data_IF_427607122301
#
_entry.id   IF_427607122301
#
_cell.length_a   1.000
_cell.length_b   1.000
_cell.length_c   1.000
_cell.angle_alpha   90.00
_cell.angle_beta   90.00
_cell.angle_gamma   90.00
#
_symmetry.space_group_name_H-M   'P 1'
#
loop_
_entity.id
_entity.type
_entity.pdbx_description
1 polymer ?
#
# COMPACT_ATOMS: atom_id res chain seq x y z
N UNK A 1 52.17 -16.58 25.29
CA UNK A 1 51.44 -16.61 24.46
C UNK A 1 50.20 -15.69 25.01
N UNK A 2 50.30 -14.14 24.36
CA UNK A 2 49.00 -13.21 24.95
C UNK A 2 48.20 -13.71 23.72
N UNK A 3 46.71 -14.27 23.98
CA UNK A 3 45.64 -14.34 22.98
C UNK A 3 44.99 -12.62 22.68
N UNK A 4 45.44 -12.75 21.20
CA UNK A 4 44.82 -11.27 20.62
C UNK A 4 43.55 -10.96 21.23
N UNK A 5 43.66 -9.61 21.34
CA UNK A 5 41.91 -8.72 22.05
C UNK A 5 40.79 -9.24 21.31
N UNK A 6 39.74 -9.81 21.91
CA UNK A 6 38.33 -9.84 20.99
C UNK A 6 38.25 -8.68 20.37
N UNK A 7 38.15 -8.77 18.90
CA UNK A 7 37.74 -8.78 17.96
C UNK A 7 36.54 -7.48 18.21
N UNK A 8 35.97 -6.86 18.95
CA UNK A 8 35.03 -5.75 19.56
C UNK A 8 33.72 -5.76 17.91
N UNK A 9 33.41 -6.98 17.44
CA UNK A 9 32.48 -6.45 16.36
C UNK A 9 31.44 -5.66 17.19
N UNK A 10 31.81 -4.18 16.84
CA UNK A 10 30.54 -3.20 16.73
C UNK A 10 29.57 -4.06 15.65
N UNK A 11 28.80 -4.78 15.52
CA UNK A 11 28.16 -5.54 15.14
C UNK A 11 26.75 -5.05 15.12
N UNK A 12 26.77 -3.50 14.41
CA UNK A 12 25.25 -2.87 14.42
C UNK A 12 24.11 -3.90 13.75
N UNK A 13 23.39 -4.22 14.82
CA UNK A 13 21.95 -5.32 14.25
C UNK A 13 21.70 -4.80 12.81
N UNK A 14 21.20 -5.88 12.09
CA UNK A 14 21.25 -5.18 10.06
C UNK A 14 19.85 -4.92 10.50
N UNK A 15 19.44 -3.58 10.03
CA UNK A 15 18.03 -2.97 9.73
C UNK A 15 17.48 -3.91 8.73
N UNK A 16 16.28 -4.24 9.50
CA UNK A 16 15.39 -4.73 8.31
C UNK A 16 14.08 -4.36 7.73
N UNK A 17 13.61 -4.23 6.63
CA UNK A 17 12.44 -3.32 6.03
C UNK A 17 11.36 -3.84 5.51
N UNK A 18 10.13 -3.95 5.88
CA UNK A 18 9.14 -4.55 5.21
C UNK A 18 8.28 -3.56 4.02
N UNK A 19 8.36 -4.35 2.70
CA UNK A 19 8.15 -3.64 2.13
C UNK A 19 7.12 -3.99 1.10
N UNK A 20 5.41 -3.55 0.49
CA UNK A 20 4.58 -4.19 0.07
C UNK A 20 4.75 -3.12 -1.37
N UNK A 21 4.57 -3.88 -2.76
CA UNK A 21 4.24 -3.67 -4.04
C UNK A 21 3.29 -3.62 -4.29
N UNK A 22 3.13 -3.36 -5.63
CA UNK A 22 2.11 -3.38 -7.08
C UNK A 22 1.74 -4.31 -7.32
N UNK A 23 2.59 -5.12 -6.74
CA UNK A 23 2.88 -6.82 -7.48
C UNK A 23 1.91 -7.93 -6.78
N UNK A 24 2.02 -7.25 -5.14
CA UNK A 24 1.03 -8.17 -4.00
C UNK A 24 2.14 -8.84 -3.43
N UNK A 25 3.33 -8.31 -3.43
CA UNK A 25 4.05 -9.01 -2.73
C UNK A 25 4.78 -8.37 -1.31
N UNK A 26 5.12 -9.13 -0.17
CA UNK A 26 5.65 -8.52 0.58
C UNK A 26 7.33 -9.12 1.31
N UNK A 27 8.08 -8.23 1.08
CA UNK A 27 9.75 -8.48 1.01
C UNK A 27 10.05 -7.72 2.24
N UNK A 28 11.01 -8.66 2.74
CA UNK A 28 12.12 -7.96 4.08
C UNK A 28 13.43 -8.01 3.21
N UNK A 29 13.17 -6.61 3.57
CA UNK A 29 15.03 -5.83 2.90
C UNK A 29 15.65 -5.91 4.26
N UNK A 30 17.07 -6.47 4.06
CA UNK A 30 18.10 -6.01 5.15
C UNK A 30 19.16 -5.07 4.81
N UNK A 31 19.21 -4.35 5.23
CA UNK A 31 20.56 -3.30 4.93
C UNK A 31 21.10 -2.76 6.48
N UNK A 32 22.14 -1.77 6.17
CA UNK A 32 23.25 -2.05 7.57
C UNK A 32 22.39 -0.56 8.22
N UNK A 33 22.72 0.40 7.62
CA UNK A 33 21.89 1.68 8.14
C UNK A 33 20.96 2.41 7.28
N UNK A 34 20.01 3.17 7.67
CA UNK A 34 18.93 3.84 6.86
C UNK A 34 20.03 4.70 6.23
N UNK A 35 21.00 5.19 6.78
CA UNK A 35 21.78 6.25 5.49
C UNK A 35 22.88 5.57 5.29
N UNK A 36 23.29 4.82 4.71
CA UNK A 36 24.09 3.90 4.28
C UNK A 36 23.37 2.14 4.24
N UNK A 37 22.34 1.78 3.51
CA UNK A 37 21.85 0.88 3.28
C UNK A 37 23.16 -0.26 2.93
N UNK A 38 23.87 0.04 2.47
CA UNK A 38 24.64 -1.10 1.50
C UNK A 38 24.28 -1.44 0.49
N UNK A 39 24.56 -2.22 -0.36
CA UNK A 39 23.48 -2.84 -1.54
C UNK A 39 22.45 -3.57 -0.65
N UNK A 40 21.04 -2.87 -1.09
CA UNK A 40 20.52 -3.60 0.18
C UNK A 40 19.83 -4.55 -0.51
N UNK A 41 19.60 -5.79 0.05
CA UNK A 41 19.12 -6.78 -0.24
C UNK A 41 17.69 -7.25 0.07
N UNK A 42 17.01 -7.95 -0.85
CA UNK A 42 15.93 -8.62 -0.44
C UNK A 42 16.38 -10.09 -0.03
N UNK A 43 16.06 -10.24 1.27
CA UNK A 43 16.44 -10.83 2.09
C UNK A 43 15.40 -12.43 1.91
N UNK A 44 13.53 -12.39 1.83
CA UNK A 44 12.44 -12.80 1.98
C UNK A 44 11.68 -12.24 0.90
N UNK A 45 11.09 -13.06 -0.32
CA UNK A 45 10.05 -12.16 -0.80
C UNK A 45 8.74 -13.56 -0.73
N UNK A 46 7.63 -12.79 0.10
CA UNK A 46 6.36 -13.60 0.11
C UNK A 46 4.98 -13.49 -0.73
N UNK A 47 4.45 -14.41 -1.29
CA UNK A 47 3.78 -14.23 -2.31
C UNK A 47 3.79 -14.95 -3.65
N UNK A 48 2.27 -14.53 -4.24
CA UNK A 48 3.19 -14.62 -5.79
C UNK A 48 2.28 -13.21 -6.11
N UNK A 49 2.96 -13.15 -7.45
CA UNK A 49 2.97 -11.78 -8.21
C UNK A 49 1.49 -11.43 -9.05
N UNK A 50 0.55 -10.52 -7.84
CA UNK A 50 -0.67 -10.10 -8.70
C UNK A 50 -1.03 -9.29 -8.72
N UNK A 51 -1.17 -8.08 -9.72
CA UNK A 51 -1.85 -6.48 -9.50
C UNK A 51 -3.14 -6.33 -8.81
N UNK A 52 -3.75 -7.63 -8.86
CA UNK A 52 -5.07 -7.71 -8.06
C UNK A 52 -5.02 -7.63 -7.00
N UNK A 53 -3.90 -7.82 -5.93
CA UNK A 53 -3.40 -8.51 -4.97
C UNK A 53 -1.98 -6.97 -4.44
N UNK A 54 -2.14 -6.20 -4.91
CA UNK A 54 -1.26 -5.09 -4.62
C UNK A 54 -1.51 -4.78 -2.77
N UNK A 55 -0.50 -4.70 -2.72
CA UNK A 55 -0.23 -4.52 -0.50
C UNK A 55 -0.33 -3.03 -0.61
N UNK A 56 -1.71 -2.33 -0.53
CA UNK A 56 -2.44 -1.13 -0.26
C UNK A 56 -1.38 -0.27 1.28
N UNK A 57 -1.32 -1.58 2.16
CA UNK A 57 -1.06 -0.95 3.67
C UNK A 57 -0.15 -2.40 4.33
N UNK A 58 0.70 -2.05 5.14
CA UNK A 58 0.91 -2.70 6.12
C UNK A 58 1.48 -2.77 7.17
N UNK A 59 1.37 -3.37 8.43
CA UNK A 59 1.31 -3.52 9.31
C UNK A 59 2.49 -4.55 10.08
N UNK A 60 2.88 -4.38 11.33
CA UNK A 60 3.32 -5.52 12.08
C UNK A 60 3.17 -5.80 13.41
N UNK A 61 2.77 -6.78 13.81
CA UNK A 61 2.20 -7.14 15.38
C UNK A 61 2.28 -8.32 16.01
N UNK A 62 1.95 -8.78 17.16
CA UNK A 62 2.47 -9.66 17.37
C UNK A 62 0.90 -10.44 17.75
N UNK A 63 0.87 -12.04 17.77
CA UNK A 63 -0.44 -12.11 18.88
C UNK A 63 -0.36 -12.63 19.82
N UNK A 64 -1.46 -12.90 20.62
CA UNK A 64 -1.35 -12.96 21.97
C UNK A 64 -0.11 -14.20 22.83
N UNK A 65 -0.11 -14.99 21.86
CA UNK A 65 1.01 -15.75 22.25
C UNK A 65 2.59 -15.55 22.34
N UNK A 66 2.33 -14.30 21.58
CA UNK A 66 3.96 -13.74 21.27
C UNK A 66 4.26 -14.07 19.84
N UNK A 67 3.39 -14.78 18.94
CA UNK A 67 3.68 -15.25 17.73
C UNK A 67 4.11 -13.69 16.63
N UNK A 68 5.03 -13.46 16.11
CA UNK A 68 4.93 -11.96 15.37
C UNK A 68 4.59 -12.34 13.67
N UNK A 69 3.87 -11.53 13.70
CA UNK A 69 2.88 -11.14 12.12
C UNK A 69 3.40 -10.04 11.82
N UNK A 70 2.69 -10.30 10.31
CA UNK A 70 2.67 -8.98 9.21
C UNK A 70 1.16 -9.48 8.56
N UNK A 71 0.70 -8.48 9.01
CA UNK A 71 -0.55 -7.96 8.36
C UNK A 71 -0.93 -7.30 6.89
N UNK A 72 -0.70 -7.46 5.66
CA UNK A 72 -0.96 -7.07 4.49
C UNK A 72 -2.19 -6.88 3.93
N UNK A 73 -2.33 -5.31 4.06
CA UNK A 73 -3.67 -4.89 3.01
C UNK A 73 -3.74 -5.38 2.04
N UNK A 74 -4.54 -5.77 1.36
CA UNK A 74 -4.78 -6.17 -0.49
C UNK A 74 -5.76 -5.10 -0.90
N UNK A 75 -5.43 -4.51 -2.17
CA UNK A 75 -6.44 -4.65 -3.14
C UNK A 75 -7.67 -4.68 -3.15
N UNK A 76 -7.61 -6.46 -3.53
CA UNK A 76 -8.67 -7.20 -3.20
C UNK A 76 -9.85 -7.22 -1.92
N UNK A 77 -9.73 -6.02 -0.95
CA UNK A 77 -10.31 -5.86 -0.15
C UNK A 77 -10.29 -6.70 1.24
N UNK A 78 -8.94 -7.99 0.88
CA UNK A 78 -9.00 -8.45 1.68
C UNK A 78 -7.32 -8.08 2.91
N UNK A 79 -7.57 -8.57 3.61
CA UNK A 79 -6.25 -8.61 4.81
C UNK A 79 -5.49 -10.18 4.85
N UNK A 80 -4.41 -10.10 4.61
CA UNK A 80 -3.89 -11.59 4.77
C UNK A 80 -2.70 -10.94 5.64
N UNK A 81 -3.15 -12.11 6.93
CA UNK A 81 -1.94 -12.54 7.99
C UNK A 81 -0.98 -13.08 7.73
N UNK A 82 0.48 -13.40 7.43
CA UNK A 82 1.34 -13.64 7.64
C UNK A 82 2.30 -14.41 8.67
N UNK A 83 2.79 -14.99 9.04
CA UNK A 83 4.02 -15.35 10.18
C UNK A 83 5.10 -14.71 9.57
N UNK A 84 5.53 -13.74 10.73
CA UNK A 84 6.90 -12.54 10.05
C UNK A 84 7.70 -13.65 9.70
N UNK A 85 8.24 -14.41 10.32
CA UNK A 85 9.52 -15.29 10.23
C UNK A 85 9.88 -16.28 8.82
N UNK A 86 8.36 -17.04 8.77
CA UNK A 86 8.66 -17.78 7.32
C UNK A 86 7.42 -17.29 6.20
N UNK A 87 6.86 -16.59 6.41
CA UNK A 87 5.77 -15.62 4.70
C UNK A 87 4.43 -16.65 5.22
N UNK A 88 4.73 -18.01 5.91
CA UNK A 88 3.45 -18.39 6.04
C UNK A 88 2.34 -17.57 5.90
N UNK A 89 1.52 -17.96 5.05
CA UNK A 89 -0.14 -17.14 5.43
C UNK A 89 -0.93 -18.17 6.38
N UNK A 90 -1.36 -17.57 7.58
CA UNK A 90 -1.86 -17.88 9.03
C UNK A 90 -3.28 -17.80 8.68
N UNK A 91 -3.64 -16.59 7.89
CA UNK A 91 -5.14 -16.70 7.96
C UNK A 91 -5.39 -15.34 6.53
N UNK A 92 -6.25 -15.29 6.31
CA UNK A 92 -7.05 -14.09 5.47
C UNK A 92 -8.56 -13.82 5.72
N UNK A 93 -8.37 -12.26 5.83
CA UNK A 93 -10.12 -11.95 6.15
C UNK A 93 -10.66 -11.04 5.11
N UNK A 94 -11.43 -10.65 4.51
CA UNK A 94 -12.48 -10.21 3.96
C UNK A 94 -12.66 -8.80 4.32
N UNK A 95 -12.42 -7.97 4.21
CA UNK A 95 -13.17 -6.56 5.04
C UNK A 95 -14.43 -6.40 3.94
N UNK A 96 -15.45 -5.85 5.16
CA UNK A 96 -16.90 -5.46 3.92
C UNK A 96 -16.20 -4.05 3.73
N UNK A 97 -16.97 -3.55 2.92
CA UNK A 97 -16.45 -2.02 2.19
C UNK A 97 -16.90 -1.35 3.08
N UNK A 98 -16.07 -0.49 3.36
CA UNK A 98 -16.21 0.88 4.56
C UNK A 98 -17.29 1.46 4.17
N UNK A 99 -18.36 1.94 4.78
CA UNK A 99 -19.62 2.85 4.56
C UNK A 99 -18.64 3.90 4.45
N UNK A 100 -18.86 4.49 3.22
CA UNK A 100 -18.51 5.89 2.65
C UNK A 100 -18.99 7.10 3.37
N UNK A 101 -18.94 7.53 4.27
CA UNK A 101 -19.61 8.10 5.61
C UNK A 101 -17.93 8.89 5.21
N UNK A 102 -17.81 10.48 3.73
CA UNK A 102 -16.94 11.23 4.37
C UNK A 102 -16.45 11.89 2.80
N UNK A 103 -16.42 10.61 1.94
CA UNK A 103 -15.44 10.75 0.61
C UNK A 103 -16.72 12.37 -0.19
N UNK A 104 -16.13 13.12 0.16
CA UNK A 104 -16.35 14.48 -0.20
C UNK A 104 -16.15 14.31 -1.89
N UNK A 105 -17.51 14.50 -2.65
CA UNK A 105 -17.07 14.55 -3.98
C UNK A 105 -16.25 15.28 -4.74
N UNK A 106 -15.31 16.04 -4.73
CA UNK A 106 -14.56 16.50 -5.69
C UNK A 106 -15.10 16.41 -7.20
N UNK A 107 -16.29 17.08 -7.46
CA UNK A 107 -17.26 17.80 -8.77
C UNK A 107 -16.04 18.47 -9.43
N UNK A 108 -15.40 17.75 -10.50
CA UNK A 108 -15.03 18.98 -11.09
C UNK A 108 -15.81 19.09 -12.17
N UNK A 109 -16.19 20.66 -11.82
CA UNK A 109 -16.93 21.39 -12.54
C UNK A 109 -15.76 21.99 -13.64
N UNK A 110 -16.21 21.67 -14.68
CA UNK A 110 -15.40 22.08 -16.27
C UNK A 110 -16.37 23.10 -16.64
N UNK A 111 -16.37 24.29 -16.53
CA UNK A 111 -17.08 25.45 -17.26
C UNK A 111 -17.18 25.43 -18.62
N UNK A 112 -18.22 25.63 -19.42
CA UNK A 112 -18.12 25.76 -20.77
C UNK A 112 -19.49 26.04 -21.33
N UNK A 113 -19.59 27.56 -21.07
CA UNK A 113 -20.97 28.05 -22.08
C UNK A 113 -20.83 27.68 -23.65
N UNK A 114 -22.07 27.80 -23.89
CA UNK A 114 -22.10 27.63 -25.30
C UNK A 114 -23.55 28.42 -25.65
N UNK A 115 -23.59 29.77 -26.02
CA UNK A 115 -24.47 30.54 -26.45
C UNK A 115 -25.52 30.13 -27.41
N UNK A 116 -26.77 30.50 -26.82
CA UNK A 116 -27.58 30.14 -28.10
C UNK A 116 -27.99 31.33 -28.88
N UNK A 117 -27.47 31.14 -30.25
CA UNK A 117 -27.84 32.20 -30.65
C UNK A 117 -28.92 32.92 -31.03
N UNK A 118 -29.99 33.83 -30.73
CA UNK A 118 -30.97 33.76 -31.23
C UNK A 118 -31.50 34.46 -32.49
N UNK A 119 -31.85 33.93 -33.32
CA UNK A 119 -32.62 34.67 -34.47
C UNK A 119 -33.97 35.30 -34.50
N UNK A 120 -33.82 36.63 -34.69
CA UNK A 120 -35.39 37.20 -34.75
C UNK A 120 -35.66 37.53 -36.12
N UNK A 121 -37.10 37.12 -36.67
CA UNK A 121 -37.78 38.08 -37.37
C UNK A 121 -39.06 38.10 -37.25
N UNK A 122 -39.89 39.53 -37.40
CA UNK A 122 -41.33 39.77 -36.74
C UNK A 122 -41.91 38.97 -38.12
N UNK A 123 -43.15 39.35 -38.75
CA UNK A 123 -44.23 40.08 -38.01
C UNK A 123 -45.46 39.78 -38.23
N UNK A 124 -46.30 39.90 -37.70
CA UNK A 124 -47.99 40.91 -37.32
C UNK A 124 -49.16 40.16 -38.80
N UNK A 125 -50.05 39.86 -38.10
CA UNK A 125 -51.74 39.83 -38.30
C UNK A 125 -52.21 38.52 -38.67
N UNK A 126 -53.15 38.10 -37.79
CA UNK A 126 -54.44 39.09 -37.23
C UNK A 126 -55.68 38.74 -38.08
N UNK A 127 -56.60 38.46 -36.99
CA UNK A 127 -57.79 37.14 -37.61
C UNK A 127 -59.09 38.18 -37.65
N UNK A 128 -60.46 37.70 -37.12
CA UNK A 128 -61.06 36.61 -37.19
C UNK A 128 -60.98 35.67 -37.91
#
# INVERSE_FOLDING_TARGET
MSLPPAAMASGEAPMRVLVGDELGLVKVVQGRSISTLGEPSARLTWGEPSRTEAVEALASTSAPDGTPLVLAGRASGCVDVLHAASGEQLARVALAPASAEGRAEESESAAGTKEKKASVAGSHGGGP
#
